data_IF_463462777292
#
_entry.id   IF_463462777292
#
_cell.length_a   1.000
_cell.length_b   1.000
_cell.length_c   1.000
_cell.angle_alpha   90.00
_cell.angle_beta   90.00
_cell.angle_gamma   90.00
#
_symmetry.space_group_name_H-M   'P 1'
#
loop_
_entity.id
_entity.type
_entity.pdbx_description
1 polymer ?
#
# COMPACT_ATOMS: atom_id res chain seq x y z
N UNK A 1 2.18 12.74 -10.29
CA UNK A 1 1.89 13.00 -9.05
C UNK A 1 3.29 13.56 -8.57
N UNK A 2 3.21 14.41 -7.40
CA UNK A 2 4.15 15.24 -7.29
C UNK A 2 4.96 14.24 -5.99
N UNK A 3 6.35 14.62 -6.23
CA UNK A 3 7.16 13.49 -4.99
C UNK A 3 6.60 14.31 -3.80
N UNK A 4 6.60 12.69 -2.84
CA UNK A 4 5.95 13.44 -1.25
C UNK A 4 7.46 12.71 -0.70
N UNK A 5 7.56 13.76 0.43
CA UNK A 5 8.95 13.50 1.05
C UNK A 5 8.82 12.19 1.96
N UNK A 6 9.68 11.49 1.64
CA UNK A 6 9.69 10.01 2.45
C UNK A 6 8.94 9.16 2.21
N UNK A 7 7.89 8.85 0.90
CA UNK A 7 7.33 7.97 0.68
C UNK A 7 8.05 7.04 0.30
N UNK A 8 9.17 7.03 -0.50
CA UNK A 8 10.00 6.26 -1.11
C UNK A 8 10.29 5.19 0.46
N UNK A 9 11.42 6.22 0.67
CA UNK A 9 11.89 5.23 2.09
C UNK A 9 11.01 4.02 2.27
N UNK A 10 9.74 4.51 2.86
CA UNK A 10 8.39 3.71 3.30
C UNK A 10 8.07 2.52 2.21
N UNK A 11 7.86 2.51 1.18
CA UNK A 11 7.88 2.04 -0.26
C UNK A 11 8.97 0.94 0.09
N UNK A 12 9.96 1.17 -0.40
CA UNK A 12 10.68 0.52 -0.32
C UNK A 12 11.19 -0.47 0.94
N UNK A 13 11.21 -0.27 2.32
CA UNK A 13 10.55 -0.95 3.78
C UNK A 13 9.55 -1.89 2.71
N UNK A 14 8.58 -1.66 2.74
CA UNK A 14 7.53 -2.50 2.26
C UNK A 14 8.02 -3.59 1.45
N UNK A 15 8.73 -3.12 0.63
CA UNK A 15 8.92 -4.18 -0.62
C UNK A 15 9.63 -4.96 -0.12
N UNK A 16 10.82 -4.55 0.71
CA UNK A 16 11.92 -5.38 1.09
C UNK A 16 11.29 -6.13 2.08
N UNK A 17 10.56 -5.79 2.93
CA UNK A 17 9.87 -6.37 3.82
C UNK A 17 8.76 -7.85 4.18
N UNK A 18 7.85 -7.42 3.16
CA UNK A 18 6.51 -7.92 2.90
C UNK A 18 6.31 -8.62 1.54
N UNK A 19 7.29 -8.28 0.79
CA UNK A 19 7.50 -9.07 -0.79
C UNK A 19 5.43 -8.32 -1.22
N UNK A 20 5.26 -7.43 -1.32
CA UNK A 20 3.50 -7.25 -1.76
C UNK A 20 3.71 -7.71 -3.30
N UNK A 21 2.33 -7.89 -3.86
CA UNK A 21 2.25 -7.30 -5.31
C UNK A 21 2.05 -6.40 -5.40
N UNK A 22 1.19 -5.29 -4.64
CA UNK A 22 0.88 -4.52 -5.26
C UNK A 22 0.84 -3.25 -3.86
N UNK A 23 1.35 -2.00 -4.21
CA UNK A 23 1.04 -1.03 -2.77
C UNK A 23 0.44 0.33 -3.11
N UNK A 24 -0.53 0.53 -2.37
CA UNK A 24 -1.84 1.61 -2.86
C UNK A 24 -1.55 2.91 -2.31
N UNK A 25 -1.78 3.68 -1.97
CA UNK A 25 -1.53 5.27 -1.65
C UNK A 25 -2.44 5.36 -1.26
N UNK A 26 -3.46 6.11 -0.85
CA UNK A 26 -5.11 6.25 -1.08
C UNK A 26 -5.49 7.57 0.12
N UNK A 27 -6.42 8.16 0.44
CA UNK A 27 -7.38 8.77 1.04
C UNK A 27 -6.53 10.40 0.78
N UNK A 28 -6.31 11.26 1.58
CA UNK A 28 -5.80 12.42 1.58
C UNK A 28 -5.01 12.71 0.21
N UNK A 29 -3.82 12.06 0.60
CA UNK A 29 -2.44 11.85 -0.24
C UNK A 29 -2.76 11.98 -1.87
N UNK A 30 -3.70 10.48 -1.85
CA UNK A 30 -4.01 10.09 -3.29
C UNK A 30 -4.82 11.01 -4.05
N UNK A 31 -5.57 11.85 -3.24
CA UNK A 31 -6.22 13.03 -3.68
C UNK A 31 -6.19 14.58 -3.61
N UNK A 32 -5.03 14.67 -3.70
CA UNK A 32 -4.35 16.00 -3.38
C UNK A 32 -4.98 16.77 -2.65
N UNK A 33 -5.54 16.35 -1.60
CA UNK A 33 -6.09 17.62 -0.46
C UNK A 33 -5.30 16.96 1.09
N UNK A 34 -3.79 16.58 0.68
CA UNK A 34 -2.90 16.54 1.84
C UNK A 34 -2.56 17.51 2.24
N UNK A 35 -2.53 17.72 3.47
CA UNK A 35 -1.01 18.42 4.29
C UNK A 35 -0.61 18.04 5.03
N UNK A 36 0.57 18.93 5.44
CA UNK A 36 1.91 18.45 6.65
C UNK A 36 1.05 17.05 6.98
N UNK A 37 0.01 17.68 8.08
CA UNK A 37 -0.18 16.90 8.84
C UNK A 37 -1.11 15.36 9.01
N UNK A 38 -1.37 15.27 7.89
CA UNK A 38 -2.21 13.94 7.30
C UNK A 38 -1.06 13.38 7.18
N UNK A 39 -2.06 12.00 7.65
CA UNK A 39 -1.51 10.46 7.75
C UNK A 39 -1.08 9.94 6.56
N UNK A 40 -0.66 9.27 5.99
CA UNK A 40 -0.18 8.10 4.72
C UNK A 40 -0.92 7.53 5.14
N UNK A 41 -1.78 6.87 4.16
CA UNK A 41 -2.60 5.77 4.51
C UNK A 41 -2.24 4.58 3.09
N UNK A 42 -1.76 3.59 3.54
CA UNK A 42 -1.29 2.55 2.49
C UNK A 42 -2.45 1.45 2.32
N UNK A 43 -2.41 0.59 1.04
CA UNK A 43 -3.05 -0.43 1.26
C UNK A 43 -2.14 -1.53 0.66
N UNK A 44 -1.54 -2.46 1.09
CA UNK A 44 -0.67 -3.40 0.57
C UNK A 44 -1.25 -4.77 0.31
N UNK A 45 -1.10 -5.02 -1.16
CA UNK A 45 -1.97 -6.57 -1.43
C UNK A 45 -0.68 -7.37 -1.47
N UNK A 46 -1.00 -8.51 -0.79
CA UNK A 46 -0.09 -9.87 -0.72
C UNK A 46 -1.09 -10.96 -1.31
N UNK A 47 -0.10 -11.88 -1.29
CA UNK A 47 -0.01 -13.11 -2.25
C UNK A 47 -1.42 -13.85 -1.43
N UNK A 48 -2.17 -15.19 -1.92
CA UNK A 48 -3.47 -15.10 -1.03
C UNK A 48 -2.31 -16.52 -0.36
N UNK A 49 -1.25 -16.65 0.00
CA UNK A 49 -0.34 -17.65 0.20
C UNK A 49 0.03 -16.85 2.01
N UNK A 50 -0.38 -15.56 2.07
CA UNK A 50 -0.14 -15.60 3.24
C UNK A 50 -1.45 -15.73 3.73
N UNK A 51 -1.07 -16.58 5.12
CA UNK A 51 -1.77 -16.78 6.19
C UNK A 51 -1.86 -16.23 7.34
N UNK A 52 -1.02 -15.38 8.08
CA UNK A 52 -0.96 -14.60 9.51
C UNK A 52 -0.75 -13.34 8.92
N UNK A 53 -1.84 -12.28 8.34
CA UNK A 53 -2.23 -11.65 8.13
C UNK A 53 -1.71 -10.70 8.98
N UNK A 54 -2.24 -10.93 10.06
CA UNK A 54 -1.85 -9.88 11.50
C UNK A 54 -0.37 -9.68 12.06
N UNK A 55 0.52 -10.98 11.79
CA UNK A 55 1.54 -10.59 12.03
C UNK A 55 2.99 -9.34 11.17
N UNK A 56 1.91 -9.95 9.39
CA UNK A 56 2.68 -9.06 8.80
C UNK A 56 2.57 -7.82 8.83
N UNK A 57 1.16 -7.28 9.19
CA UNK A 57 0.89 -5.78 9.66
C UNK A 57 2.01 -5.73 10.93
N UNK A 58 1.84 -6.19 11.71
CA UNK A 58 3.20 -5.42 12.33
C UNK A 58 4.09 -5.46 12.04
N UNK A 59 4.87 -7.15 11.39
CA UNK A 59 6.08 -6.83 10.93
C UNK A 59 5.96 -5.44 9.99
N UNK A 60 5.49 -4.80 9.32
CA UNK A 60 5.40 -3.58 8.28
C UNK A 60 5.32 -2.80 9.13
N UNK A 61 4.66 -2.26 10.04
CA UNK A 61 4.60 -1.34 11.27
C UNK A 61 6.06 -0.95 11.67
N UNK A 62 6.48 -2.09 12.04
CA UNK A 62 7.94 -2.30 12.73
C UNK A 62 8.81 -1.86 12.17
N UNK A 63 8.97 -2.14 10.98
CA UNK A 63 9.72 -2.19 9.73
C UNK A 63 9.96 -0.37 9.22
N UNK A 64 9.19 0.49 9.47
CA UNK A 64 8.86 1.60 9.06
C UNK A 64 9.20 2.68 10.51
N UNK A 65 9.42 2.10 11.50
CA UNK A 65 8.75 2.49 12.65
C UNK A 65 10.17 3.77 13.24
N UNK A 66 10.89 3.75 12.59
CA UNK A 66 12.44 4.57 13.04
C UNK A 66 12.63 5.59 11.59
N UNK A 67 12.34 5.22 10.56
CA UNK A 67 11.94 5.93 9.14
C UNK A 67 10.65 7.11 9.21
N UNK A 68 9.79 6.51 9.53
CA UNK A 68 8.22 7.63 9.16
C UNK A 68 8.90 8.91 10.07
N UNK A 69 8.36 9.88 9.20
CA UNK A 69 8.45 11.20 9.69
C UNK A 69 6.67 11.67 9.86
N UNK A 70 5.80 10.80 9.67
CA UNK A 70 4.38 11.38 9.98
C UNK A 70 3.58 9.94 10.24
N UNK A 71 2.63 10.20 10.61
CA UNK A 71 1.79 8.78 11.19
C UNK A 71 1.44 8.04 9.94
N UNK A 72 1.64 6.68 10.11
CA UNK A 72 1.17 5.96 8.83
C UNK A 72 0.24 4.83 9.14
N UNK A 73 -0.91 4.82 8.32
CA UNK A 73 -1.84 3.88 8.38
C UNK A 73 -1.95 2.81 7.59
N UNK A 74 -1.52 1.30 8.16
CA UNK A 74 -1.38 0.13 7.06
C UNK A 74 -2.40 -0.62 6.91
N UNK A 75 -3.00 -1.17 5.65
CA UNK A 75 -4.61 -2.12 6.22
C UNK A 75 -3.45 -3.09 5.20
N UNK A 76 -3.50 -4.42 4.97
CA UNK A 76 -3.29 -5.41 4.54
C UNK A 76 -4.23 -6.40 4.16
N UNK A 77 -4.12 -6.92 3.14
CA UNK A 77 -5.27 -7.93 2.44
C UNK A 77 -4.45 -8.88 1.26
N UNK A 78 -4.89 -9.75 0.87
CA UNK A 78 -4.95 -10.84 0.21
C UNK A 78 -5.63 -10.57 -1.21
N UNK A 79 -4.69 -10.76 -2.42
CA UNK A 79 -5.41 -10.27 -3.33
C UNK A 79 -6.86 -11.09 -3.86
N UNK A 80 -6.96 -12.02 -3.76
CA UNK A 80 -8.72 -12.79 -3.56
C UNK A 80 -9.40 -11.34 -2.81
N UNK A 81 -9.02 -11.42 -1.16
CA UNK A 81 -9.65 -10.20 -0.67
C UNK A 81 -10.16 -9.18 -1.31
N UNK A 82 -9.08 -8.47 -1.94
CA UNK A 82 -9.04 -7.12 -2.54
C UNK A 82 -10.16 -7.61 -3.95
N UNK A 83 -10.03 -8.32 -4.57
CA UNK A 83 -10.67 -8.49 -5.74
C UNK A 83 -12.44 -8.48 -5.21
N UNK A 84 -12.65 -8.96 -4.42
CA UNK A 84 -13.52 -9.08 -4.37
C UNK A 84 -14.40 -8.30 -3.09
N UNK A 85 -13.87 -7.93 -2.56
CA UNK A 85 -14.62 -6.37 -2.26
C UNK A 85 -14.54 -5.09 -2.80
N UNK A 86 -13.59 -4.89 -3.52
CA UNK A 86 -13.08 -4.09 -4.51
C UNK A 86 -15.04 -3.90 -5.18
N UNK A 87 -16.09 -5.05 -5.33
CA UNK A 87 -17.19 -4.51 -5.96
C UNK A 87 -17.97 -4.11 -5.17
N UNK A 88 -17.62 -4.07 -3.98
CA UNK A 88 -18.96 -3.39 -3.34
C UNK A 88 -18.15 -2.40 -2.49
N UNK A 89 -18.96 -1.42 -1.64
CA UNK A 89 -18.95 -0.19 -0.92
C UNK A 89 -18.01 -0.86 -0.07
N UNK A 90 -16.68 -0.43 0.09
CA UNK A 90 -15.19 -0.99 0.66
C UNK A 90 -14.42 -0.17 0.79
N UNK A 91 -13.22 -0.28 1.79
CA UNK A 91 -11.98 0.58 1.47
C UNK A 91 -11.02 -0.11 0.37
N UNK A 92 -11.57 -1.09 -0.16
CA UNK A 92 -11.23 -1.76 -1.19
C UNK A 92 -11.76 -1.03 -2.89
N UNK A 93 -12.89 -0.86 -2.50
CA UNK A 93 -13.19 -0.09 -3.42
C UNK A 93 -12.92 1.63 -3.71
N UNK A 94 -12.84 2.14 -2.58
CA UNK A 94 -12.22 3.53 -2.60
C UNK A 94 -11.04 3.45 -2.93
N UNK A 95 -9.83 2.23 -2.54
CA UNK A 95 -8.49 2.18 -3.63
C UNK A 95 -8.50 1.85 -4.77
N UNK A 96 -9.27 0.93 -4.88
CA UNK A 96 -9.72 0.89 -6.24
C UNK A 96 -9.87 2.27 -7.65
N UNK A 97 -10.53 2.82 -6.96
CA UNK A 97 -11.00 3.91 -7.04
C UNK A 97 -10.55 5.37 -7.97
N UNK A 98 -9.72 5.54 -6.62
CA UNK A 98 -8.92 6.52 -6.06
C UNK A 98 -7.72 6.60 -5.94
N UNK A 99 -6.92 5.55 -5.52
CA UNK A 99 -6.23 5.09 -4.71
C UNK A 99 -4.70 5.30 -5.80
N UNK A 100 -3.65 5.69 -5.16
CA UNK A 100 -2.52 5.30 -6.43
C UNK A 100 -1.34 4.62 -6.34
N UNK A 101 -1.41 3.92 -7.11
CA UNK A 101 -0.46 2.86 -7.22
C UNK A 101 0.78 2.82 -7.31
N UNK A 102 1.55 2.95 -5.98
CA UNK A 102 2.78 2.95 -5.89
C UNK A 102 3.70 1.82 -6.57
N UNK A 103 3.25 0.36 -6.18
CA UNK A 103 4.02 -0.28 -6.83
C UNK A 103 3.29 -1.58 -7.25
N UNK A 104 3.47 -2.33 -8.38
CA UNK A 104 2.62 -3.30 -9.02
C UNK A 104 3.35 -4.24 -9.70
N UNK A 105 3.63 -5.65 -9.13
CA UNK A 105 4.80 -6.03 -9.61
C UNK A 105 4.04 -7.39 -10.72
N UNK A 106 3.02 -7.46 -10.88
CA UNK A 106 2.65 -8.00 -11.49
C UNK A 106 2.49 -7.14 -13.04
N UNK A 107 2.34 -5.82 -13.13
CA UNK A 107 2.66 -5.15 -14.53
C UNK A 107 4.13 -5.30 -14.50
N UNK A 108 4.94 -5.53 -13.33
CA UNK A 108 6.22 -5.29 -13.51
C UNK A 108 6.93 -7.10 -14.53
N UNK A 109 6.09 -7.90 -13.91
CA UNK A 109 6.40 -8.93 -14.52
C UNK A 109 5.69 -9.55 -15.52
N UNK A 110 4.90 -8.50 -15.84
CA UNK A 110 4.22 -8.97 -17.50
C UNK A 110 5.60 -8.22 -18.70
N UNK A 111 6.41 -7.27 -17.94
CA UNK A 111 6.47 -6.45 -18.69
C UNK A 111 7.38 -7.25 -19.34
N UNK A 112 7.49 -8.09 -20.27
CA UNK A 112 8.40 -8.45 -20.87
C UNK A 112 8.49 -7.56 -21.81
N UNK A 113 7.72 -6.73 -21.91
CA UNK A 113 7.72 -5.52 -22.67
C UNK A 113 8.71 -4.62 -22.66
N UNK A 114 9.43 -4.98 -21.63
CA UNK A 114 10.34 -3.64 -21.87
C UNK A 114 11.20 -3.64 -21.10
#
# INVERSE_FOLDING_TARGET
MKKIEGIEELKEQFISQLKPLKIYLFGSFANGTYTEENDFDFYIIVSDEVKELKDLTTQAYRSIRKIKKRSVDIIIGTESTFENKKKSPSVENEVMKKGYCYMNQKAKSGLIWH
#
